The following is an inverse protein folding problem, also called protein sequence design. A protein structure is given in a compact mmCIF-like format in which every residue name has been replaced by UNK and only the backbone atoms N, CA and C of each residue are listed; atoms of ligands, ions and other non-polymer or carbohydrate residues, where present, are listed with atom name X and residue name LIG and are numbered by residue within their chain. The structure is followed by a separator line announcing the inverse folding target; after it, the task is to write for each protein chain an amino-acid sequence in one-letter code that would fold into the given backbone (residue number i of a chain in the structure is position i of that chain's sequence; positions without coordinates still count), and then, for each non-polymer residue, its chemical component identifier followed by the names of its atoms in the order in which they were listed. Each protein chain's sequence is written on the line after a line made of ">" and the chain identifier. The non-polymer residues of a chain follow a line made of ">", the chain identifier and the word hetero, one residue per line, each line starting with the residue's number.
data_IF_132534270149
#
_entry.id   IF_132534270149
#
_cell.length_a   1.000
_cell.length_b   1.000
_cell.length_c   1.000
_cell.angle_alpha   90.00
_cell.angle_beta   90.00
_cell.angle_gamma   90.00
#
_symmetry.space_group_name_H-M   'P 1'
#
loop_
_entity.id
_entity.type
_entity.pdbx_description
1 polymer ?
#
# COMPACT_ATOMS: atom_id res chain seq x y z
N UNK A 1 11.69 -2.56 17.78
CA UNK A 1 11.16 -3.05 17.65
C UNK A 1 9.96 -2.42 17.69
N UNK A 2 9.36 -2.39 16.19
CA UNK A 2 7.64 -1.53 16.42
C UNK A 2 6.88 -2.42 16.10
N UNK A 3 5.94 -2.30 17.35
CA UNK A 3 4.93 -2.71 17.41
C UNK A 3 3.97 -2.82 16.48
N UNK A 4 3.73 -3.16 15.38
CA UNK A 4 2.30 -3.32 14.47
C UNK A 4 1.51 -3.91 15.55
N UNK A 5 0.42 -3.11 15.82
CA UNK A 5 -0.87 -3.39 16.10
C UNK A 5 -1.38 -3.86 15.42
N UNK A 6 -2.22 -5.12 15.46
CA UNK A 6 -2.84 -6.01 14.64
C UNK A 6 -4.03 -5.84 14.89
N UNK A 7 -4.86 -4.84 14.75
CA UNK A 7 -5.93 -3.88 15.06
C UNK A 7 -7.06 -4.36 14.09
N UNK A 8 -7.57 -4.98 14.43
CA UNK A 8 -9.02 -5.28 14.12
C UNK A 8 -9.80 -4.09 13.56
N UNK A 9 -8.96 -2.90 13.27
CA UNK A 9 -9.51 -1.67 13.29
C UNK A 9 -8.96 -0.77 12.70
N UNK A 10 -8.04 -1.75 11.81
CA UNK A 10 -6.94 -0.74 10.95
C UNK A 10 -7.92 -0.18 9.31
N UNK A 11 -7.80 0.83 9.10
CA UNK A 11 -8.41 1.39 7.73
C UNK A 11 -7.10 0.97 6.89
N UNK A 12 -7.68 -0.05 5.85
CA UNK A 12 -7.11 -0.24 4.65
C UNK A 12 -5.99 0.47 3.92
N UNK A 13 -6.79 2.27 3.84
CA UNK A 13 -5.61 2.99 3.01
C UNK A 13 -4.79 3.41 3.98
N UNK A 14 -5.32 3.87 5.22
CA UNK A 14 -3.66 4.08 6.89
C UNK A 14 -2.69 3.17 6.78
N UNK A 15 -3.45 1.61 6.62
CA UNK A 15 -2.63 0.63 6.33
C UNK A 15 -1.39 0.72 5.15
N UNK A 16 -1.81 1.06 3.92
CA UNK A 16 -1.49 0.68 2.61
C UNK A 16 -0.14 2.15 2.81
N UNK A 17 -0.96 3.61 3.59
CA UNK A 17 -0.07 4.54 3.58
C UNK A 17 1.02 4.34 4.65
N UNK A 18 1.00 3.58 5.29
CA UNK A 18 1.98 3.15 6.63
C UNK A 18 3.12 2.42 5.91
N UNK A 19 2.05 1.17 4.42
CA UNK A 19 3.27 0.13 4.14
C UNK A 19 4.23 1.19 3.16
N UNK A 20 3.54 2.24 2.66
CA UNK A 20 3.97 2.74 0.89
C UNK A 20 5.49 3.57 1.84
N UNK A 21 4.99 4.32 3.07
CA UNK A 21 6.03 4.93 3.76
C UNK A 21 7.59 4.26 4.33
N UNK A 22 7.33 3.19 4.39
CA UNK A 22 9.03 2.14 4.92
C UNK A 22 9.10 1.64 3.58
N UNK A 23 8.85 1.73 2.64
CA UNK A 23 9.50 1.16 1.00
C UNK A 23 10.96 1.80 0.81
N UNK A 24 11.82 0.86 0.75
CA UNK A 24 13.31 1.30 0.27
C UNK A 24 13.17 2.19 -0.51
N UNK A 25 13.80 3.60 -0.28
CA UNK A 25 13.84 5.26 -0.87
C UNK A 25 12.17 5.59 -1.06
N UNK A 26 11.34 5.16 0.27
CA UNK A 26 10.55 6.05 0.98
C UNK A 26 9.30 6.09 -0.28
N UNK A 27 8.18 6.73 -0.66
CA UNK A 27 7.52 6.68 -1.41
C UNK A 27 8.05 7.48 -2.88
N UNK A 28 8.96 8.15 -2.87
CA UNK A 28 10.13 8.63 -4.30
C UNK A 28 10.63 7.24 -4.58
N UNK A 29 10.96 6.16 -3.97
CA UNK A 29 11.27 4.46 -4.39
C UNK A 29 10.07 4.18 -4.79
N UNK A 30 9.34 4.13 -4.28
CA UNK A 30 8.11 3.57 -4.98
C UNK A 30 7.43 3.82 -6.12
N UNK A 31 7.49 5.37 -6.33
CA UNK A 31 6.92 6.10 -7.45
C UNK A 31 7.56 5.30 -8.66
N UNK A 32 9.09 5.34 -8.46
CA UNK A 32 10.23 5.19 -9.35
C UNK A 32 9.58 3.65 -9.97
N UNK A 33 9.91 2.67 -8.90
CA UNK A 33 9.39 1.49 -9.18
C UNK A 33 7.56 1.18 -10.02
N UNK A 34 7.11 1.82 -9.30
CA UNK A 34 5.74 1.69 -9.72
C UNK A 34 5.72 2.43 -11.42
N UNK A 35 6.76 3.09 -11.58
CA UNK A 35 6.55 4.10 -12.85
C UNK A 35 7.24 3.12 -14.27
N UNK A 36 8.51 2.16 -13.90
CA UNK A 36 9.26 1.32 -14.51
C UNK A 36 7.81 0.08 -14.69
N UNK A 37 6.95 -0.48 -14.31
CA UNK A 37 6.25 -1.78 -13.83
C UNK A 37 5.19 -1.03 -14.57
N UNK A 38 4.96 0.12 -14.42
CA UNK A 38 3.37 0.72 -15.74
C UNK A 38 3.84 1.35 -16.41
N UNK A 39 4.89 1.44 -16.87
CA UNK A 39 5.40 2.00 -18.47
C UNK A 39 5.14 3.57 -18.26
N UNK A 40 5.16 3.62 -17.23
CA UNK A 40 4.29 5.46 -17.38
C UNK A 40 5.38 5.93 -16.02
N UNK A 41 5.53 7.55 -16.08
CA UNK A 41 6.04 8.24 -15.50
C UNK A 41 4.55 8.04 -14.16
N UNK A 42 5.68 7.81 -13.00
CA UNK A 42 4.86 8.23 -11.47
C UNK A 42 5.35 9.20 -10.72
N UNK A 43 4.69 9.94 -10.47
CA UNK A 43 5.56 11.60 -10.04
C UNK A 43 4.82 11.22 -8.30
N UNK A 44 6.22 11.69 -7.62
CA UNK A 44 5.92 10.99 -6.06
C UNK A 44 5.37 12.16 -5.49
N UNK A 45 5.32 13.19 -5.47
CA UNK A 45 3.63 14.01 -5.18
C UNK A 45 2.18 13.33 -5.31
N UNK A 46 2.37 12.89 -6.54
CA UNK A 46 1.17 12.64 -7.26
C UNK A 46 0.71 11.26 -6.50
N UNK A 47 1.52 10.05 -6.35
CA UNK A 47 1.31 8.65 -5.32
C UNK A 47 1.02 9.62 -4.15
N UNK A 48 2.16 10.59 -3.66
CA UNK A 48 1.92 10.62 -1.82
C UNK A 48 0.42 11.35 -1.30
N UNK A 49 -0.15 12.22 -2.81
CA UNK A 49 -1.43 12.34 -2.28
C UNK A 49 -2.54 11.31 -2.86
N UNK A 50 -2.25 10.41 -3.56
CA UNK A 50 -3.33 9.55 -3.89
C UNK A 50 -3.49 8.48 -2.62
N UNK A 51 -1.80 8.43 -1.79
CA UNK A 51 -1.87 7.82 -0.40
C UNK A 51 -2.16 8.43 0.59
N UNK A 52 -2.18 9.66 1.05
CA UNK A 52 -2.54 10.31 2.03
C UNK A 52 -3.80 10.30 2.44
N UNK A 53 -4.03 9.85 3.93
CA UNK A 53 -5.29 10.19 4.79
C UNK A 53 -6.02 11.56 4.43
N UNK A 54 -7.69 11.00 3.73
CA UNK A 54 -7.88 12.44 3.54
C UNK A 54 -7.91 13.58 2.55
N UNK A 55 -7.18 13.06 1.84
CA UNK A 55 -7.27 13.66 0.10
C UNK A 55 -8.33 12.82 -0.43
N UNK A 56 -9.43 13.75 -1.22
CA UNK A 56 -10.46 13.15 -1.81
C UNK A 56 -10.75 13.05 -3.21
N UNK A 57 -9.47 13.68 -3.77
CA UNK A 57 -9.51 14.45 -5.16
C UNK A 57 -8.59 12.97 -6.01
N UNK A 58 -7.85 12.76 -5.35
CA UNK A 58 -6.34 11.59 -5.80
C UNK A 58 -6.93 10.30 -5.55
N UNK A 59 -7.21 9.42 -6.34
CA UNK A 59 -7.28 8.26 -6.06
C UNK A 59 -6.75 6.44 -6.40
N UNK A 60 -5.99 6.20 -5.59
CA UNK A 60 -5.66 4.96 -6.26
C UNK A 60 -6.83 4.10 -6.83
N UNK A 61 -6.63 3.49 -8.28
CA UNK A 61 -7.21 2.35 -8.84
C UNK A 61 -6.81 0.81 -8.00
N UNK A 62 -7.63 0.27 -8.40
CA UNK A 62 -7.30 -1.03 -7.82
C UNK A 62 -6.00 -1.65 -8.23
N UNK A 63 -5.33 -2.06 -9.41
CA UNK A 63 -4.27 -2.07 -9.99
C UNK A 63 -3.00 -1.44 -9.51
N UNK A 64 -3.06 -0.04 -9.04
CA UNK A 64 -2.15 1.00 -8.72
C UNK A 64 -1.71 0.04 -6.91
N UNK A 65 -3.41 -0.21 -6.32
CA UNK A 65 -3.40 -0.94 -5.25
C UNK A 65 -2.58 -2.12 -5.27
N UNK A 66 -2.67 -2.77 -5.72
CA UNK A 66 -2.09 -4.31 -6.47
C UNK A 66 -0.94 -4.33 -6.56
N UNK A 67 -0.25 -2.89 -6.97
CA UNK A 67 0.97 -3.19 -7.83
C UNK A 67 2.03 -2.84 -6.18
N UNK A 68 1.33 -2.03 -5.67
CA UNK A 68 2.18 -1.04 -4.26
C UNK A 68 2.43 -2.02 -3.65
N UNK A 69 1.04 -3.48 -3.14
CA UNK A 69 1.33 -4.61 -2.09
C UNK A 69 2.31 -5.61 -3.22
N UNK A 70 2.45 -6.15 -4.13
CA UNK A 70 3.02 -6.77 -5.03
C UNK A 70 5.09 -6.26 -5.20
N UNK A 71 5.05 -4.61 -5.33
CA UNK A 71 6.27 -3.89 -4.73
C UNK A 71 7.01 -4.26 -3.37
N UNK A 72 5.58 -3.83 -2.57
CA UNK A 72 6.18 -4.03 -1.15
C UNK A 72 6.53 -5.70 -0.44
N UNK A 73 6.37 -6.55 -0.98
CA UNK A 73 6.29 -7.91 -0.80
C UNK A 73 7.93 -8.43 -1.56
N UNK A 74 8.01 -7.59 -2.77
CA UNK A 74 9.47 -7.78 -3.26
C UNK A 74 10.15 -7.29 -2.85
N UNK A 75 9.97 -6.45 -2.38
CA UNK A 75 10.87 -5.95 -1.49
C UNK A 75 11.02 -6.17 0.16
N UNK A 76 10.55 -7.15 0.41
CA UNK A 76 10.73 -7.80 1.51
C UNK A 76 10.24 -7.47 3.06
N UNK A 77 8.93 -6.29 2.98
CA UNK A 77 8.35 -5.59 3.91
C UNK A 77 7.78 -6.58 4.26
N UNK A 78 8.06 -6.58 6.03
CA UNK A 78 7.11 -7.03 6.76
C UNK A 78 5.23 -6.49 7.13
N UNK A 79 4.55 -7.26 7.13
CA UNK A 79 3.20 -7.03 7.24
C UNK A 79 2.97 -6.78 5.76
N UNK A 80 3.58 -6.77 4.70
CA UNK A 80 3.04 -6.21 3.40
C UNK A 80 1.65 -6.51 3.16
N UNK A 81 0.72 -7.54 3.82
CA UNK A 81 -0.43 -8.44 3.72
C UNK A 81 -1.67 -7.43 4.47
N UNK A 82 -0.94 -6.72 4.91
CA UNK A 82 -1.99 -6.10 6.45
C UNK A 82 -2.85 -4.95 5.44
N UNK A 83 -3.14 -4.41 4.32
CA UNK A 83 -3.70 -3.67 3.70
C UNK A 83 -4.86 -4.34 3.23
N UNK A 84 -4.21 -5.65 2.61
CA UNK A 84 -5.74 -6.41 1.92
C UNK A 84 -6.44 -7.29 3.30
N UNK A 85 -5.59 -7.44 3.92
CA UNK A 85 -6.58 -8.31 5.10
C UNK A 85 -7.60 -6.95 5.85
N UNK A 86 -6.95 -5.80 5.98
CA UNK A 86 -7.81 -4.92 6.13
C UNK A 86 -8.81 -4.77 5.45
N UNK A 87 -8.52 -4.49 3.70
CA UNK A 87 -9.68 -4.27 2.93
C UNK A 87 -10.82 -5.42 3.30
N UNK A 88 -10.28 -7.02 3.26
CA UNK A 88 -10.99 -8.11 3.79
C UNK A 88 -12.08 -7.66 4.97
N UNK A 89 -11.59 -7.67 5.71
CA UNK A 89 -12.13 -7.41 6.96
C UNK A 89 -13.44 -6.34 6.95
N UNK A 90 -13.09 -4.96 6.55
CA UNK A 90 -14.13 -4.28 6.56
C UNK A 90 -15.51 -4.69 5.99
N UNK A 91 -15.48 -6.07 4.66
CA UNK A 91 -16.79 -6.73 4.16
C UNK A 91 -16.81 -8.00 5.26
N UNK A 92 -16.68 -8.05 6.09
CA UNK A 92 -16.60 -9.53 6.52
C UNK A 92 -16.23 -10.86 5.49
N UNK A 93 -14.84 -10.32 5.67
CA UNK A 93 -14.54 -11.30 4.60
C UNK A 93 -12.57 -11.73 5.50
N UNK A 94 -12.07 -12.84 5.10
CA UNK A 94 -11.08 -12.91 5.62
C UNK A 94 -9.77 -13.25 3.85
N UNK A 95 -8.61 -12.71 4.76
CA UNK A 95 -7.98 -12.66 3.31
C UNK A 95 -6.91 -14.26 3.46
N UNK A 96 -6.88 -15.41 2.62
CA UNK A 96 -6.36 -16.38 3.08
C UNK A 96 -4.97 -16.33 2.44
N UNK A 97 -3.63 -16.74 2.66
CA UNK A 97 -3.10 -16.75 1.11
C UNK A 97 -3.08 -18.36 0.82
N UNK A 98 -2.68 -18.51 -0.43
CA UNK A 98 -2.43 -19.19 -1.22
C UNK A 98 -1.47 -20.11 -0.86
N UNK A 99 -0.99 -21.86 -0.60
CA UNK A 99 0.49 -22.30 -0.52
C UNK A 99 1.13 -22.42 -1.68
#
# INVERSE_FOLDING_TARGET
>A
MVSVKIGNDINQHEALYSLASRYPGSIEGLAQAMGRRLGRQMYPNVLRNKLRPGIDTHHLNFEEYSLILELCEEAKLDGWQIPMRALCWRHGMVAIPLP
#
